data_IF_111343192706
#
_entry.id   IF_111343192706
#
_cell.length_a   1.000
_cell.length_b   1.000
_cell.length_c   1.000
_cell.angle_alpha   90.00
_cell.angle_beta   90.00
_cell.angle_gamma   90.00
#
_symmetry.space_group_name_H-M   'P 1'
#
loop_
_entity.id
_entity.type
_entity.pdbx_description
1 polymer ?
#
# COMPACT_ATOMS: atom_id res chain seq x y z
N UNK A 1 17.23 14.10 15.74
CA UNK A 1 17.01 12.56 14.72
C UNK A 1 18.08 12.36 13.71
N UNK A 2 18.44 11.50 13.56
CA UNK A 2 19.72 10.91 12.56
C UNK A 2 18.80 10.90 11.16
N UNK A 3 19.40 11.34 9.76
CA UNK A 3 18.97 10.43 8.92
C UNK A 3 18.33 9.23 8.80
N UNK A 4 19.10 8.72 9.42
CA UNK A 4 18.77 6.79 9.39
C UNK A 4 17.70 6.51 10.16
N UNK A 5 17.58 6.99 11.51
CA UNK A 5 16.23 7.06 12.18
C UNK A 5 14.80 7.68 11.43
N UNK A 6 15.16 8.92 10.69
CA UNK A 6 14.30 9.13 9.77
C UNK A 6 13.66 8.29 8.61
N UNK A 7 14.22 7.37 8.22
CA UNK A 7 14.42 6.09 7.04
C UNK A 7 13.56 5.06 7.62
N UNK A 8 14.15 4.96 8.79
CA UNK A 8 14.06 3.31 9.68
C UNK A 8 12.15 3.70 9.84
N UNK A 9 11.99 5.08 10.94
CA UNK A 9 10.19 5.48 10.43
C UNK A 9 9.44 5.44 9.74
N UNK A 10 10.01 6.21 8.27
CA UNK A 10 9.62 6.61 7.17
C UNK A 10 8.89 4.97 6.87
N UNK A 11 10.17 3.77 6.98
CA UNK A 11 9.80 2.15 6.17
C UNK A 11 8.80 1.86 7.00
N UNK A 12 8.57 1.61 8.35
CA UNK A 12 7.84 1.23 8.99
C UNK A 12 6.39 1.89 9.00
N UNK A 13 6.26 3.06 8.82
CA UNK A 13 5.28 4.07 8.92
C UNK A 13 4.28 3.64 7.87
N UNK A 14 5.03 3.07 6.63
CA UNK A 14 4.81 2.73 5.47
C UNK A 14 4.10 1.42 5.09
N UNK A 15 4.62 0.28 6.01
CA UNK A 15 4.78 -1.08 6.29
C UNK A 15 3.60 -1.24 7.01
N UNK A 16 2.69 -0.24 8.05
CA UNK A 16 1.35 0.15 8.93
C UNK A 16 0.38 0.28 7.73
N UNK A 17 0.82 1.13 6.79
CA UNK A 17 -0.37 2.05 5.91
C UNK A 17 -0.62 0.57 5.21
N UNK A 18 0.80 0.11 4.42
CA UNK A 18 -0.15 -0.95 3.81
C UNK A 18 -0.38 -2.29 4.33
N UNK A 19 -0.53 -2.66 5.56
CA UNK A 19 -1.35 -3.70 6.21
C UNK A 19 -2.67 -3.16 6.12
N UNK A 20 -2.94 -2.10 7.01
CA UNK A 20 -4.41 -1.25 6.96
C UNK A 20 -4.48 -1.25 5.54
N UNK A 21 -4.14 -0.53 4.59
CA UNK A 21 -5.02 -0.48 3.23
C UNK A 21 -5.14 -1.85 2.82
N UNK A 22 -4.55 -2.83 3.14
CA UNK A 22 -5.19 -4.80 2.53
C UNK A 22 -6.26 -4.94 3.33
N UNK A 23 -6.18 -4.39 4.59
CA UNK A 23 -7.63 -4.90 5.79
C UNK A 23 -8.98 -3.86 4.94
N UNK A 24 -8.42 -2.62 4.45
CA UNK A 24 -9.44 -1.69 4.08
C UNK A 24 -10.22 -2.59 2.88
N UNK A 25 -9.28 -3.14 2.01
CA UNK A 25 -9.51 -3.48 0.45
C UNK A 25 -10.81 -5.06 0.70
N UNK A 26 -9.93 -5.21 1.59
CA UNK A 26 -10.61 -6.80 2.30
C UNK A 26 -12.10 -6.68 2.62
N UNK A 27 -12.38 -5.61 3.42
CA UNK A 27 -13.19 -5.31 4.18
C UNK A 27 -14.55 -4.86 3.24
N UNK A 28 -14.15 -4.05 2.86
CA UNK A 28 -14.87 -3.10 1.73
C UNK A 28 -15.37 -3.68 0.22
N UNK A 29 -14.66 -4.93 0.42
CA UNK A 29 -14.68 -5.68 -1.14
C UNK A 29 -14.33 -4.70 -2.15
N UNK A 30 -13.25 -3.77 -2.21
CA UNK A 30 -12.52 -3.00 -3.25
C UNK A 30 -12.09 -4.00 -4.66
N UNK A 31 -12.99 -4.11 -5.28
CA UNK A 31 -11.97 -4.85 -6.54
C UNK A 31 -10.95 -3.55 -7.37
N UNK A 32 -10.80 -2.40 -7.03
CA UNK A 32 -9.84 -1.39 -7.96
C UNK A 32 -9.55 -0.13 -6.61
N UNK A 33 -8.23 -0.29 -6.18
CA UNK A 33 -8.40 0.92 -5.20
C UNK A 33 -6.86 1.80 -6.02
N UNK A 34 -8.14 2.97 -5.76
CA UNK A 34 -7.40 4.06 -5.96
C UNK A 34 -6.39 5.04 -4.98
N UNK A 35 -5.57 5.82 -5.74
CA UNK A 35 -4.58 6.94 -4.62
C UNK A 35 -5.27 7.46 -3.66
N UNK A 36 -6.35 8.09 -4.39
CA UNK A 36 -7.33 8.89 -3.84
C UNK A 36 -8.04 8.49 -2.66
N UNK A 37 -8.50 7.31 -2.48
CA UNK A 37 -9.17 6.39 -1.55
C UNK A 37 -8.03 5.99 -0.06
N UNK A 38 -6.85 5.91 -0.58
CA UNK A 38 -5.85 5.42 0.93
C UNK A 38 -5.50 6.87 1.24
N UNK A 39 -5.82 7.93 0.34
CA UNK A 39 -5.17 9.45 1.38
C UNK A 39 -6.46 9.91 1.49
N UNK A 40 -7.76 9.66 0.95
CA UNK A 40 -8.32 10.20 2.71
C UNK A 40 -8.94 9.37 3.66
N UNK A 41 -8.92 7.98 3.59
CA UNK A 41 -9.03 7.31 4.55
C UNK A 41 -8.32 7.73 5.51
N UNK A 42 -6.68 7.19 5.12
CA UNK A 42 -5.80 7.34 6.13
C UNK A 42 -5.37 8.82 6.46
N UNK A 43 -5.76 9.46 5.76
CA UNK A 43 -5.45 11.25 6.11
C UNK A 43 -3.79 11.32 5.75
N UNK A 44 -3.28 10.76 4.68
CA UNK A 44 -1.66 10.68 4.71
C UNK A 44 -1.51 11.69 3.23
N UNK A 45 -0.25 12.08 3.03
CA UNK A 45 0.29 12.41 1.74
C UNK A 45 0.29 11.88 0.47
N UNK A 46 -0.19 12.01 -0.79
CA UNK A 46 -0.41 11.80 -2.20
C UNK A 46 0.50 10.54 -2.50
N UNK A 47 2.10 11.59 -2.45
CA UNK A 47 2.98 10.15 -2.82
C UNK A 47 2.86 8.93 -1.86
N UNK A 48 2.82 8.83 -0.80
CA UNK A 48 2.56 7.90 0.23
C UNK A 48 1.64 7.02 0.20
N UNK A 49 0.45 7.57 -0.34
CA UNK A 49 -0.53 6.74 -0.39
C UNK A 49 -0.41 6.22 -2.13
N UNK A 50 0.12 6.40 -2.57
CA UNK A 50 0.19 6.08 -4.46
C UNK A 50 1.74 5.40 -4.16
N UNK A 51 2.65 5.29 -3.37
CA UNK A 51 3.86 4.38 -2.87
C UNK A 51 3.01 2.61 -2.72
N UNK A 52 2.36 2.94 -1.82
CA UNK A 52 1.36 1.91 -1.14
C UNK A 52 0.34 1.41 -2.17
N UNK A 53 -0.32 2.32 -2.59
CA UNK A 53 -1.40 1.45 -4.33
C UNK A 53 -0.50 0.69 -5.02
N UNK A 54 0.56 1.24 -5.44
CA UNK A 54 1.56 0.70 -6.14
C UNK A 54 2.17 -0.57 -5.60
N UNK A 55 2.83 -0.55 -4.77
CA UNK A 55 3.42 -2.12 -4.38
C UNK A 55 2.23 -2.99 -4.25
N UNK A 56 0.41 -2.86 -3.66
CA UNK A 56 -0.38 -3.97 -3.67
C UNK A 56 -0.67 -4.27 -5.17
N UNK A 57 -0.82 -3.41 -6.27
CA UNK A 57 -0.95 -3.76 -7.55
C UNK A 57 0.38 -4.70 -8.35
N UNK A 58 1.57 -4.24 -7.91
CA UNK A 58 2.51 -4.99 -8.72
C UNK A 58 2.75 -6.27 -7.68
N UNK A 59 2.21 -6.42 -5.78
CA UNK A 59 2.16 -8.10 -5.59
C UNK A 59 0.96 -8.61 -6.27
N UNK A 60 -0.28 -8.21 -6.70
CA UNK A 60 -1.26 -8.66 -7.21
C UNK A 60 -1.20 -8.88 -8.60
N UNK A 61 -0.14 -8.49 -9.51
CA UNK A 61 0.26 -8.64 -10.93
C UNK A 61 1.36 -10.04 -10.56
N UNK A 62 1.93 -9.76 -9.58
CA UNK A 62 3.04 -10.92 -9.29
C UNK A 62 2.28 -12.24 -9.15
N UNK A 63 0.87 -12.65 -8.08
CA UNK A 63 0.76 -13.45 -7.39
C UNK A 63 -0.46 -14.17 -9.08
N UNK A 64 -0.95 -13.14 -9.84
CA UNK A 64 -1.97 -13.11 -10.85
C UNK A 64 -1.01 -14.26 -11.93
N UNK A 65 0.34 -13.77 -12.19
CA UNK A 65 1.25 -14.01 -13.33
C UNK A 65 1.35 -15.38 -12.54
N UNK A 66 1.63 -15.96 -11.73
CA UNK A 66 2.50 -16.94 -11.08
C UNK A 66 1.17 -18.07 -11.13
N UNK A 67 -0.06 -17.67 -11.15
CA UNK A 67 -0.98 -18.65 -11.06
C UNK A 67 -1.40 -19.02 -12.77
N UNK A 68 -1.10 -18.10 -13.14
CA UNK A 68 -1.22 -18.58 -14.92
C UNK A 68 -0.17 -19.41 -15.67
N UNK A 69 0.73 -19.96 -15.03
CA UNK A 69 1.92 -20.52 -15.43
C UNK A 69 1.79 -22.06 -15.32
N UNK A 70 0.66 -22.30 -15.58
CA UNK A 70 0.37 -24.22 -15.07
C UNK A 70 -0.92 -24.19 -15.95
#
# INVERSE_FOLDING_TARGET
>A
MSEQEQDDLSHKMDAELYDKTLRLIIQEGLIEIKVKTVQLHFRVGYNRAARIVERLRLENKILNNEINKD
#
